data_IF_504623655711
#
_entry.id   IF_504623655711
#
_cell.length_a   1.000
_cell.length_b   1.000
_cell.length_c   1.000
_cell.angle_alpha   90.00
_cell.angle_beta   90.00
_cell.angle_gamma   90.00
#
_symmetry.space_group_name_H-M   'P 1'
#
loop_
_entity.id
_entity.type
_entity.pdbx_description
1 polymer ?
#
# COMPACT_ATOMS: atom_id res chain seq x y z
N UNK A 1 1.31 -10.46 26.49
CA UNK A 1 2.35 -11.33 26.11
C UNK A 1 3.18 -10.61 24.62
N UNK A 2 4.07 -10.74 24.71
CA UNK A 2 4.30 -10.38 23.02
C UNK A 2 4.65 -11.84 22.20
N UNK A 3 3.58 -11.86 21.23
CA UNK A 3 3.38 -12.93 20.29
C UNK A 3 5.38 -13.37 19.91
N UNK A 4 5.72 -14.59 19.47
CA UNK A 4 6.54 -15.48 19.48
C UNK A 4 7.60 -14.49 18.29
N UNK A 5 6.63 -14.33 17.51
CA UNK A 5 6.92 -14.32 16.01
C UNK A 5 7.24 -12.37 16.07
N UNK A 6 6.33 -11.43 16.78
CA UNK A 6 6.97 -9.99 16.86
C UNK A 6 8.36 -10.35 17.86
N UNK A 7 8.78 -11.17 18.61
CA UNK A 7 10.02 -11.36 19.14
C UNK A 7 11.07 -11.76 18.28
N UNK A 8 11.11 -12.69 17.24
CA UNK A 8 11.88 -12.90 16.65
C UNK A 8 12.78 -11.98 15.54
N UNK A 9 11.59 -10.93 15.06
CA UNK A 9 11.57 -9.84 14.60
C UNK A 9 12.34 -9.02 15.37
N UNK A 10 12.51 -8.68 16.27
CA UNK A 10 13.23 -7.73 17.65
C UNK A 10 12.23 -6.60 17.62
N UNK A 11 10.64 -7.27 18.11
CA UNK A 11 9.81 -6.30 18.95
C UNK A 11 9.66 -7.07 19.86
N UNK A 12 10.47 -6.51 20.73
CA UNK A 12 9.93 -6.82 22.04
C UNK A 12 9.32 -6.43 23.17
N UNK A 13 8.65 -5.28 22.84
CA UNK A 13 7.69 -4.45 23.59
C UNK A 13 6.29 -4.23 22.98
N UNK A 14 5.32 -3.32 23.35
CA UNK A 14 4.61 -2.34 22.73
C UNK A 14 4.51 -1.34 23.61
N UNK A 15 4.27 0.34 22.93
CA UNK A 15 4.51 1.35 23.35
C UNK A 15 3.01 1.37 24.86
N UNK A 16 1.72 1.09 24.51
CA UNK A 16 1.01 1.36 25.52
C UNK A 16 1.08 -0.09 26.17
N UNK A 17 -0.02 0.07 27.31
CA UNK A 17 -0.24 -1.09 28.44
C UNK A 17 -1.77 -1.45 28.31
N UNK A 18 -2.64 -1.06 27.64
CA UNK A 18 -3.84 -1.19 27.51
C UNK A 18 -4.61 -2.85 26.81
N UNK A 19 -4.92 -3.40 27.13
CA UNK A 19 -5.68 -4.66 26.30
C UNK A 19 -6.16 -4.25 24.78
N UNK A 20 -5.49 -5.20 23.97
CA UNK A 20 -5.64 -5.24 22.53
C UNK A 20 -7.04 -5.46 22.09
N UNK A 21 -7.89 -4.80 21.57
CA UNK A 21 -9.25 -5.05 21.31
C UNK A 21 -9.68 -5.97 20.66
N UNK A 22 -8.93 -6.49 19.70
CA UNK A 22 -8.63 -7.87 19.27
C UNK A 22 -9.71 -7.45 17.78
N UNK A 23 -10.21 -8.65 17.28
CA UNK A 23 -11.12 -8.83 16.11
C UNK A 23 -10.40 -9.15 14.97
N UNK A 24 -10.90 -8.83 13.71
CA UNK A 24 -10.26 -9.11 12.11
C UNK A 24 -10.74 -7.83 11.32
N UNK A 25 -9.36 -7.92 10.76
CA UNK A 25 -8.90 -6.67 9.96
C UNK A 25 -9.42 -7.24 8.48
N UNK A 26 -9.75 -6.17 7.59
CA UNK A 26 -9.39 -6.81 6.26
C UNK A 26 -10.60 -8.03 5.86
N UNK A 27 -11.87 -7.87 6.45
CA UNK A 27 -12.77 -8.79 6.20
C UNK A 27 -13.58 -9.14 4.48
N UNK A 28 -13.23 -7.63 3.96
CA UNK A 28 -14.15 -7.37 2.71
C UNK A 28 -12.81 -6.38 2.43
N UNK A 29 -12.55 -6.32 1.27
CA UNK A 29 -11.52 -5.56 0.25
C UNK A 29 -11.70 -4.34 0.33
N UNK A 30 -12.83 -3.13 0.86
CA UNK A 30 -13.54 -2.45 1.44
C UNK A 30 -12.88 -1.84 2.11
N UNK A 31 -12.51 -2.79 3.50
CA UNK A 31 -12.58 -2.74 4.86
C UNK A 31 -10.68 -1.77 4.95
N UNK A 32 -9.80 -1.95 3.81
CA UNK A 32 -8.73 -1.29 3.46
C UNK A 32 -8.63 -0.68 2.30
N UNK A 33 -8.50 0.66 2.73
CA UNK A 33 -8.03 1.19 1.74
C UNK A 33 -6.79 2.37 1.63
N UNK A 34 -6.13 1.90 0.61
CA UNK A 34 -4.54 2.75 0.41
C UNK A 34 -4.70 4.00 -0.37
N UNK A 35 -4.44 5.23 -0.45
CA UNK A 35 -4.03 6.02 -1.03
C UNK A 35 -2.56 6.37 -0.90
N UNK A 36 -1.94 6.68 -1.73
CA UNK A 36 -0.85 7.01 -1.96
C UNK A 36 0.12 8.78 -1.85
N UNK A 37 0.13 9.41 -0.65
CA UNK A 37 0.44 10.43 -1.07
C UNK A 37 2.28 10.91 -1.42
N UNK A 38 1.71 11.39 -2.78
CA UNK A 38 3.00 11.60 -3.78
C UNK A 38 3.58 13.51 -3.34
N UNK A 39 4.88 13.12 -3.11
CA UNK A 39 5.39 14.44 -2.36
C UNK A 39 5.37 16.21 -3.62
N UNK A 40 5.72 16.80 -2.87
CA UNK A 40 5.56 17.97 -3.84
C UNK A 40 6.95 17.61 -4.77
N UNK A 41 7.88 17.82 -4.69
CA UNK A 41 8.74 17.52 -5.30
C UNK A 41 9.15 16.30 -6.73
N UNK A 42 7.97 15.47 -6.43
CA UNK A 42 7.71 14.63 -7.65
C UNK A 42 6.72 15.18 -8.30
N UNK A 43 5.59 15.76 -7.82
CA UNK A 43 4.35 16.07 -8.66
C UNK A 43 4.68 17.65 -9.45
N UNK A 44 5.82 17.94 -8.63
CA UNK A 44 6.20 19.22 -9.77
C UNK A 44 7.34 19.10 -10.86
N UNK A 45 7.75 17.72 -10.57
CA UNK A 45 8.93 16.81 -11.85
C UNK A 45 7.64 16.53 -13.12
N UNK A 46 6.51 16.58 -12.58
CA UNK A 46 5.64 15.77 -13.61
C UNK A 46 5.43 17.54 -14.80
N UNK A 47 5.76 17.32 -16.30
CA UNK A 47 5.85 17.77 -17.13
C UNK A 47 4.99 17.56 -18.24
N UNK A 48 4.48 18.36 -18.98
CA UNK A 48 3.71 18.34 -20.68
C UNK A 48 4.29 18.47 -21.59
N UNK A 49 5.32 18.92 -21.74
CA UNK A 49 6.12 19.02 -22.25
C UNK A 49 7.56 18.14 -22.99
N UNK A 50 7.74 16.97 -22.50
CA UNK A 50 8.29 16.12 -22.85
C UNK A 50 8.51 15.19 -21.12
N UNK A 51 8.95 13.50 -21.97
CA UNK A 51 8.85 12.85 -20.71
C UNK A 51 7.85 11.46 -21.35
N UNK A 52 7.92 10.88 -19.74
CA UNK A 52 6.42 9.75 -19.76
C UNK A 52 4.87 10.37 -19.66
N UNK A 53 4.07 9.63 -19.68
CA UNK A 53 2.76 10.08 -19.32
C UNK A 53 2.70 9.49 -18.25
N UNK A 54 1.85 10.22 -17.08
CA UNK A 54 1.99 9.87 -15.50
C UNK A 54 0.63 9.77 -15.47
N UNK A 55 -0.36 8.17 -14.89
CA UNK A 55 -1.35 7.57 -14.14
C UNK A 55 -1.43 7.47 -12.98
N UNK A 56 -2.65 8.09 -12.40
CA UNK A 56 -2.96 7.20 -10.95
C UNK A 56 -3.77 6.26 -11.01
N UNK A 57 -2.90 4.84 -10.73
CA UNK A 57 -3.19 3.10 -11.36
C UNK A 57 -4.19 3.14 -9.64
N UNK A 58 -5.41 2.63 -9.78
CA UNK A 58 -6.36 2.17 -9.32
C UNK A 58 -6.77 0.69 -8.91
N UNK A 59 -6.20 -0.01 -8.11
CA UNK A 59 -6.37 -1.41 -8.23
C UNK A 59 -7.05 -1.77 -6.72
N UNK A 60 -7.99 -3.05 -7.14
CA UNK A 60 -8.58 -3.95 -5.73
C UNK A 60 -8.24 -5.22 -6.07
N UNK A 61 -8.07 -5.90 -4.90
CA UNK A 61 -8.26 -7.45 -4.96
C UNK A 61 -7.15 -8.58 -6.13
N UNK A 62 -5.92 -7.63 -6.23
CA UNK A 62 -4.90 -7.85 -7.41
C UNK A 62 -3.88 -7.47 -7.05
N UNK A 63 -2.64 -7.77 -6.71
CA UNK A 63 -1.17 -7.32 -6.65
C UNK A 63 -0.83 -6.43 -7.75
N UNK A 64 0.42 -5.83 -7.96
CA UNK A 64 0.88 -4.71 -8.90
C UNK A 64 1.61 -5.23 -10.43
N UNK A 65 2.04 -6.66 -9.90
CA UNK A 65 2.44 -6.96 -11.53
C UNK A 65 1.28 -7.26 -12.10
N UNK A 66 0.38 -8.02 -11.25
CA UNK A 66 -0.76 -8.90 -12.31
C UNK A 66 -1.45 -7.22 -13.12
N UNK A 67 -1.56 -6.29 -12.26
CA UNK A 67 -2.15 -4.86 -11.98
C UNK A 67 -1.89 -4.02 -13.87
N UNK A 68 -0.43 -4.78 -13.80
CA UNK A 68 0.31 -3.58 -14.84
C UNK A 68 0.50 -4.53 -15.82
N UNK A 69 0.81 -5.95 -15.70
CA UNK A 69 0.62 -6.90 -16.92
C UNK A 69 -1.13 -6.70 -17.19
N UNK A 70 -1.78 -6.24 -17.06
CA UNK A 70 -3.32 -6.42 -17.64
C UNK A 70 -2.91 -5.03 -18.26
N UNK A 71 -2.59 -4.05 -17.59
CA UNK A 71 -2.35 -2.64 -18.66
C UNK A 71 -1.32 -2.36 -19.55
N UNK A 72 -0.12 -3.31 -19.59
CA UNK A 72 0.33 -3.64 -20.51
C UNK A 72 -0.18 -4.37 -21.93
N UNK A 73 -0.98 -5.51 -21.72
CA UNK A 73 -2.37 -6.10 -22.65
C UNK A 73 -2.99 -5.76 -23.80
N UNK A 74 -3.15 -3.93 -22.95
CA UNK A 74 -4.29 -3.58 -23.30
C UNK A 74 -3.80 -2.58 -24.44
N UNK A 75 -2.55 -1.56 -23.80
CA UNK A 75 -2.00 -0.56 -24.65
C UNK A 75 -0.76 -0.81 -25.28
N UNK A 76 -0.41 -2.01 -25.36
CA UNK A 76 1.01 -2.16 -26.15
C UNK A 76 0.87 -3.40 -26.79
#
# INVERSE_FOLDING_TARGET
MIPDIDSQIGISLYTTKFPGIGGKIRINPEDFEVSELISKRATNSITTESGYAVYKLKKKKIDTNHALSGVFRKTG
#
